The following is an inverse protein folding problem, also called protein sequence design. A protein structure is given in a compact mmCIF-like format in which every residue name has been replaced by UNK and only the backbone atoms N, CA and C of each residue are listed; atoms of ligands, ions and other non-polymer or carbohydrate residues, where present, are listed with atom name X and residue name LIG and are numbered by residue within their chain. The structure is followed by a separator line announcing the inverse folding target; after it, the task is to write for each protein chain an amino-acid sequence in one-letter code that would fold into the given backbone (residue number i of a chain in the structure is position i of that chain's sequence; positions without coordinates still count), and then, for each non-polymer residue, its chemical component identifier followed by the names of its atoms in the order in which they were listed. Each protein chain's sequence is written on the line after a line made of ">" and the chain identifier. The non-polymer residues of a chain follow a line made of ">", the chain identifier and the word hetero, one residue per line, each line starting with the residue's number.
data_IF_769585576792
#
_entry.id   IF_769585576792
#
_cell.length_a   1.000
_cell.length_b   1.000
_cell.length_c   1.000
_cell.angle_alpha   90.00
_cell.angle_beta   90.00
_cell.angle_gamma   90.00
#
_symmetry.space_group_name_H-M   'P 1'
#
loop_
_entity.id
_entity.type
_entity.pdbx_description
1 polymer ?
#
# COMPACT_ATOMS: atom_id res chain seq x y z
N UNK A 1 -46.65 -31.70 91.65
CA UNK A 1 -45.85 -30.31 92.01
C UNK A 1 -47.42 -29.20 91.93
N UNK A 2 -48.20 -28.91 91.16
CA UNK A 2 -49.49 -28.16 91.19
C UNK A 2 -50.37 -28.21 92.46
N UNK A 3 -50.74 -29.24 92.77
CA UNK A 3 -51.57 -29.78 93.33
C UNK A 3 -51.45 -29.70 95.15
N UNK A 4 -50.29 -29.45 95.38
CA UNK A 4 -50.17 -29.25 96.82
C UNK A 4 -49.33 -27.68 96.85
N UNK A 5 -49.36 -26.98 95.94
CA UNK A 5 -49.22 -25.60 96.15
C UNK A 5 -50.75 -24.92 95.99
N UNK A 6 -51.61 -25.66 95.17
CA UNK A 6 -53.22 -25.16 94.87
C UNK A 6 -53.75 -25.42 95.93
N UNK A 7 -53.13 -26.45 96.80
CA UNK A 7 -54.06 -26.96 98.13
C UNK A 7 -53.81 -25.91 99.29
N UNK A 8 -52.69 -25.16 99.39
CA UNK A 8 -51.82 -24.33 100.21
C UNK A 8 -52.58 -23.15 100.04
N UNK A 9 -53.16 -22.36 98.58
CA UNK A 9 -53.42 -21.23 98.57
C UNK A 9 -55.05 -21.52 98.88
N UNK A 10 -55.84 -22.28 98.70
CA UNK A 10 -57.12 -22.69 98.82
C UNK A 10 -57.20 -22.89 100.27
N UNK A 11 -56.22 -23.45 101.10
CA UNK A 11 -56.68 -23.42 102.55
C UNK A 11 -56.23 -21.34 103.24
N UNK A 12 -55.38 -20.98 102.37
CA UNK A 12 -55.15 -19.45 102.82
C UNK A 12 -56.18 -19.20 102.59
N UNK A 13 -56.71 -18.83 101.51
CA UNK A 13 -58.56 -18.28 101.25
C UNK A 13 -59.51 -18.67 102.21
N UNK A 14 -59.57 -19.57 103.04
CA UNK A 14 -60.05 -20.43 103.97
C UNK A 14 -59.87 -19.54 105.09
N UNK A 15 -58.73 -19.88 105.41
CA UNK A 15 -58.03 -18.83 106.75
C UNK A 15 -59.06 -17.30 106.89
N UNK A 16 -59.08 -16.68 105.91
CA UNK A 16 -59.35 -15.23 105.52
C UNK A 16 -60.86 -15.22 105.87
N UNK A 17 -61.51 -16.31 105.41
CA UNK A 17 -63.26 -16.15 105.41
C UNK A 17 -63.90 -16.60 107.05
N UNK A 18 -62.74 -17.57 107.75
CA UNK A 18 -63.15 -18.03 108.69
C UNK A 18 -62.45 -17.82 109.98
N UNK A 19 -63.11 -16.65 111.09
CA UNK A 19 -62.54 -16.00 112.36
C UNK A 19 -62.50 -17.16 112.96
N UNK A 20 -63.28 -18.30 113.08
CA UNK A 20 -63.26 -19.33 114.48
C UNK A 20 -62.47 -20.42 113.87
N UNK A 21 -61.74 -20.56 114.82
CA UNK A 21 -60.79 -21.90 114.72
C UNK A 21 -61.40 -23.26 114.53
N UNK A 22 -62.60 -23.33 114.99
CA UNK A 22 -63.18 -24.55 114.81
C UNK A 22 -63.57 -25.05 113.60
N UNK A 23 -64.63 -23.60 112.97
CA UNK A 23 -65.41 -23.76 111.79
C UNK A 23 -63.68 -23.95 110.76
N UNK A 24 -62.83 -23.05 110.49
CA UNK A 24 -61.62 -23.20 109.91
C UNK A 24 -60.77 -24.66 109.76
N UNK A 25 -61.26 -25.45 110.86
CA UNK A 25 -60.99 -27.22 110.61
C UNK A 25 -61.97 -27.65 110.12
N UNK A 26 -62.97 -27.48 110.23
CA UNK A 26 -64.37 -28.34 109.77
C UNK A 26 -63.94 -28.05 108.05
N UNK A 27 -63.70 -26.78 107.59
CA UNK A 27 -63.77 -26.42 106.75
C UNK A 27 -62.60 -27.06 105.68
N UNK A 28 -61.49 -27.15 106.39
CA UNK A 28 -60.19 -27.92 106.13
C UNK A 28 -60.40 -29.56 105.70
N UNK A 29 -61.06 -30.18 106.77
CA UNK A 29 -61.48 -30.99 106.70
C UNK A 29 -62.28 -31.42 105.33
N UNK A 30 -63.06 -31.11 104.87
CA UNK A 30 -64.22 -30.77 104.03
C UNK A 30 -63.31 -30.80 102.51
N UNK A 31 -62.46 -29.69 102.69
CA UNK A 31 -61.39 -29.51 101.34
C UNK A 31 -60.58 -30.88 100.78
N UNK A 32 -59.75 -30.53 102.37
CA UNK A 32 -58.84 -32.21 102.13
C UNK A 32 -59.70 -33.08 101.25
N UNK A 33 -61.24 -33.77 102.23
CA UNK A 33 -61.57 -34.93 101.91
C UNK A 33 -62.18 -34.65 100.20
N UNK A 34 -63.14 -33.61 100.06
CA UNK A 34 -63.89 -33.73 99.16
C UNK A 34 -63.29 -33.15 97.90
N UNK A 35 -62.65 -32.39 97.90
CA UNK A 35 -61.77 -31.84 96.46
C UNK A 35 -60.67 -32.60 96.38
N UNK A 36 -59.84 -32.94 96.87
CA UNK A 36 -58.65 -33.75 96.87
C UNK A 36 -58.40 -34.63 97.49
N UNK A 37 -59.57 -35.85 97.92
CA UNK A 37 -59.60 -36.63 98.07
C UNK A 37 -58.43 -37.35 99.42
N UNK A 38 -57.91 -36.28 100.24
CA UNK A 38 -56.70 -36.84 100.95
C UNK A 38 -57.28 -37.36 102.14
N UNK A 39 -57.38 -38.42 102.82
CA UNK A 39 -58.13 -38.54 104.41
C UNK A 39 -57.29 -37.75 105.27
N UNK A 40 -58.52 -36.75 105.93
CA UNK A 40 -57.90 -35.92 106.85
C UNK A 40 -57.83 -36.21 108.22
N UNK A 41 -56.03 -35.93 108.57
CA UNK A 41 -55.83 -36.51 110.07
C UNK A 41 -55.25 -35.46 111.28
N UNK A 42 -55.19 -35.58 111.95
CA UNK A 42 -55.02 -35.21 113.31
C UNK A 42 -53.51 -34.20 112.87
N UNK A 43 -52.73 -35.30 112.51
CA UNK A 43 -51.22 -34.51 112.03
C UNK A 43 -51.42 -33.58 111.02
N UNK A 44 -51.97 -33.80 109.79
CA UNK A 44 -51.97 -32.97 108.54
C UNK A 44 -52.68 -31.47 108.91
N UNK A 45 -53.59 -31.48 109.54
CA UNK A 45 -55.15 -30.70 110.06
C UNK A 45 -54.15 -29.55 111.09
N UNK A 46 -53.26 -30.17 111.86
CA UNK A 46 -52.86 -28.73 112.90
C UNK A 46 -51.88 -28.26 111.76
N UNK A 47 -50.98 -29.13 110.91
CA UNK A 47 -49.26 -28.54 110.40
C UNK A 47 -49.93 -27.42 109.17
N UNK A 48 -51.83 -27.42 108.68
CA UNK A 48 -52.16 -26.40 107.69
C UNK A 48 -53.14 -25.35 108.34
N UNK A 49 -53.24 -25.96 109.38
CA UNK A 49 -53.92 -24.59 110.25
C UNK A 49 -53.68 -23.55 111.27
N UNK A 50 -52.65 -24.75 111.67
CA UNK A 50 -51.40 -23.97 112.77
C UNK A 50 -51.80 -22.98 113.95
N UNK A 51 -53.56 -23.08 114.46
CA UNK A 51 -53.90 -22.54 115.50
C UNK A 51 -54.74 -23.16 116.09
N UNK A 52 -54.87 -22.70 117.83
CA UNK A 52 -55.78 -23.76 118.65
C UNK A 52 -54.46 -24.42 119.71
N UNK A 53 -55.30 -25.56 120.48
CA UNK A 53 -54.78 -26.68 121.76
C UNK A 53 -54.62 -27.51 120.76
N UNK A 54 -53.63 -28.43 120.96
CA UNK A 54 -53.04 -30.36 120.88
C UNK A 54 -54.68 -30.80 120.43
N UNK A 55 -55.77 -30.50 121.32
CA UNK A 55 -56.39 -31.59 120.98
C UNK A 55 -58.07 -31.47 119.82
N UNK A 56 -57.38 -30.19 119.58
CA UNK A 56 -58.77 -28.95 118.95
C UNK A 56 -58.83 -29.88 117.30
N UNK A 57 -57.68 -30.24 116.75
CA UNK A 57 -57.76 -31.09 115.28
C UNK A 57 -58.40 -32.04 115.75
N UNK A 58 -58.35 -33.06 116.60
CA UNK A 58 -58.76 -34.35 116.69
C UNK A 58 -60.42 -34.42 116.75
N UNK A 59 -60.55 -33.21 117.91
CA UNK A 59 -61.89 -33.29 118.37
C UNK A 59 -62.79 -32.67 117.07
N UNK A 60 -62.12 -31.68 116.33
CA UNK A 60 -63.01 -30.94 115.19
C UNK A 60 -63.12 -32.11 113.89
N UNK A 61 -61.99 -33.28 113.77
CA UNK A 61 -61.86 -34.10 112.99
C UNK A 61 -63.01 -35.55 113.25
N UNK A 62 -63.49 -35.81 115.14
CA UNK A 62 -64.47 -36.06 114.77
C UNK A 62 -65.54 -35.94 114.95
N UNK A 63 -66.01 -34.29 114.96
CA UNK A 63 -67.39 -34.26 114.97
C UNK A 63 -67.24 -34.07 113.32
N UNK A 64 -66.19 -33.91 112.73
CA UNK A 64 -66.58 -33.96 110.85
C UNK A 64 -67.23 -35.10 110.28
N UNK A 65 -66.65 -36.02 110.64
CA UNK A 65 -66.73 -37.77 110.39
C UNK A 65 -68.04 -38.02 111.29
N UNK A 66 -67.92 -37.21 112.05
CA UNK A 66 -69.89 -37.44 112.95
C UNK A 66 -71.01 -37.19 111.83
N UNK A 67 -70.72 -35.75 111.70
CA UNK A 67 -71.37 -34.93 110.60
C UNK A 67 -71.59 -35.67 109.49
N UNK A 68 -70.50 -36.11 108.66
CA UNK A 68 -70.65 -36.55 107.46
C UNK A 68 -71.23 -37.98 107.19
N UNK A 69 -71.04 -38.89 108.44
CA UNK A 69 -72.03 -39.88 108.63
C UNK A 69 -73.26 -39.66 109.07
N UNK A 70 -73.80 -38.53 109.63
CA UNK A 70 -75.25 -38.61 109.98
C UNK A 70 -75.69 -37.58 108.91
N UNK A 71 -74.87 -37.08 107.46
CA UNK A 71 -75.74 -36.40 106.61
C UNK A 71 -75.43 -37.73 105.41
N UNK A 72 -75.01 -38.26 105.80
CA UNK A 72 -74.86 -39.81 104.37
C UNK A 72 -75.65 -40.72 104.73
N UNK A 73 -76.02 -40.86 105.84
CA UNK A 73 -77.45 -41.47 106.29
C UNK A 73 -78.63 -41.10 105.47
N UNK A 74 -79.37 -41.97 104.73
CA UNK A 74 -80.66 -42.17 104.22
C UNK A 74 -81.84 -42.59 105.24
N UNK A 75 -81.57 -41.63 106.21
CA UNK A 75 -82.83 -42.42 107.09
C UNK A 75 -84.33 -41.30 106.57
N UNK A 76 -85.34 -42.54 106.39
CA UNK A 76 -86.75 -42.04 106.19
C UNK A 76 -86.98 -41.91 107.63
N UNK A 77 -87.11 -40.89 108.46
CA UNK A 77 -87.42 -40.46 109.76
C UNK A 77 -88.72 -40.26 109.17
N UNK A 78 -89.75 -40.64 109.31
CA UNK A 78 -91.57 -40.94 109.18
C UNK A 78 -91.70 -41.47 110.76
N UNK A 79 -92.28 -40.49 111.91
CA UNK A 79 -93.14 -41.19 112.89
C UNK A 79 -93.85 -42.63 112.85
N UNK A 80 -94.37 -42.64 111.29
CA UNK A 80 -95.62 -43.97 111.43
C UNK A 80 -95.52 -44.77 110.45
N UNK A 81 -93.72 -45.19 110.21
CA UNK A 81 -93.35 -46.59 109.24
C UNK A 81 -92.85 -47.51 110.36
N UNK A 82 -93.09 -48.69 109.67
CA UNK A 82 -92.33 -49.84 110.59
C UNK A 82 -91.13 -50.18 110.09
N UNK A 83 -89.87 -50.12 111.01
CA UNK A 83 -88.90 -50.06 110.86
C UNK A 83 -88.58 -51.24 109.66
N UNK A 84 -88.84 -52.48 109.58
CA UNK A 84 -88.71 -53.08 108.36
C UNK A 84 -89.15 -52.42 107.06
N UNK A 85 -90.26 -51.25 107.00
CA UNK A 85 -90.24 -50.69 105.92
C UNK A 85 -89.12 -50.01 105.80
N UNK A 86 -88.91 -49.27 106.06
CA UNK A 86 -87.81 -48.19 106.66
C UNK A 86 -86.43 -48.82 105.77
N UNK A 87 -85.80 -49.40 106.33
CA UNK A 87 -84.92 -50.58 105.89
C UNK A 87 -84.97 -50.73 104.69
N UNK A 88 -86.44 -51.64 104.11
CA UNK A 88 -85.81 -51.82 102.78
C UNK A 88 -85.90 -51.15 101.44
N UNK A 89 -87.14 -49.51 101.92
CA UNK A 89 -87.06 -49.13 101.44
C UNK A 89 -85.68 -47.68 100.77
N UNK A 90 -84.90 -47.83 102.17
CA UNK A 90 -83.44 -47.04 102.02
C UNK A 90 -82.59 -48.36 101.47
N UNK A 91 -82.75 -49.52 101.17
CA UNK A 91 -82.30 -50.52 100.74
C UNK A 91 -82.30 -50.18 99.27
N UNK A 92 -83.48 -50.17 98.64
CA UNK A 92 -83.90 -50.23 97.77
C UNK A 92 -83.14 -48.66 97.15
N UNK A 93 -83.40 -47.61 97.28
CA UNK A 93 -83.06 -46.39 96.94
C UNK A 93 -81.13 -46.36 96.91
N UNK A 94 -80.21 -46.98 98.13
CA UNK A 94 -79.30 -46.98 97.89
C UNK A 94 -79.16 -47.84 97.01
N UNK A 95 -79.49 -49.44 96.28
CA UNK A 95 -79.62 -49.43 95.06
C UNK A 95 -79.45 -49.17 93.73
N UNK A 96 -80.50 -48.56 93.36
CA UNK A 96 -81.09 -47.29 92.52
C UNK A 96 -79.58 -46.40 92.59
N UNK A 97 -79.20 -45.13 93.52
CA UNK A 97 -78.10 -44.63 93.60
C UNK A 97 -76.95 -44.63 92.63
N UNK A 98 -76.65 -46.29 93.32
CA UNK A 98 -75.09 -47.44 92.96
C UNK A 98 -75.98 -47.56 91.37
N UNK A 99 -76.57 -47.93 90.98
CA UNK A 99 -76.80 -48.16 89.64
C UNK A 99 -77.22 -46.70 88.87
N UNK A 100 -77.52 -46.06 89.07
CA UNK A 100 -77.40 -44.76 88.35
C UNK A 100 -76.58 -43.89 88.09
N UNK A 101 -75.25 -44.24 89.77
CA UNK A 101 -74.09 -43.88 89.79
C UNK A 101 -73.85 -44.99 88.34
N UNK A 102 -73.25 -45.91 88.63
CA UNK A 102 -72.61 -46.78 87.67
C UNK A 102 -72.92 -46.66 86.14
N UNK A 103 -74.48 -46.34 86.03
CA UNK A 103 -74.49 -45.60 84.46
C UNK A 103 -74.32 -45.13 84.18
N UNK A 104 -74.23 -43.64 84.61
CA UNK A 104 -73.47 -42.31 84.57
C UNK A 104 -72.00 -42.36 84.28
N UNK A 105 -71.31 -43.40 85.10
CA UNK A 105 -69.68 -43.33 85.11
C UNK A 105 -69.44 -44.07 83.71
N UNK A 106 -70.19 -45.06 83.39
CA UNK A 106 -69.94 -45.72 82.02
C UNK A 106 -70.18 -44.82 80.87
N UNK A 107 -71.15 -44.39 80.89
CA UNK A 107 -71.46 -43.02 79.92
C UNK A 107 -70.49 -42.15 79.72
N UNK A 108 -69.85 -41.35 80.90
CA UNK A 108 -68.76 -40.52 81.00
C UNK A 108 -67.48 -41.32 80.19
N UNK A 109 -67.50 -42.63 80.89
CA UNK A 109 -66.11 -43.55 79.98
C UNK A 109 -65.98 -43.97 78.64
N UNK A 110 -67.59 -43.72 78.09
CA UNK A 110 -67.68 -43.92 76.57
C UNK A 110 -67.62 -42.55 75.61
N UNK A 111 -67.98 -41.90 76.35
CA UNK A 111 -67.96 -40.10 76.00
C UNK A 111 -66.19 -39.65 75.86
N UNK A 112 -65.78 -40.10 77.14
CA UNK A 112 -63.96 -39.69 77.12
C UNK A 112 -63.47 -40.35 75.88
N UNK A 113 -64.05 -41.85 75.44
CA UNK A 113 -62.80 -42.41 74.92
C UNK A 113 -63.57 -41.87 73.47
N UNK A 114 -64.78 -41.64 73.35
CA UNK A 114 -65.19 -41.18 71.65
C UNK A 114 -64.21 -39.78 71.66
N UNK A 115 -64.19 -38.93 72.89
CA UNK A 115 -63.47 -37.27 72.73
C UNK A 115 -62.05 -37.70 72.46
N UNK A 116 -61.47 -38.77 73.20
CA UNK A 116 -60.01 -39.18 72.75
C UNK A 116 -59.70 -39.38 71.59
N UNK A 117 -60.71 -40.07 70.96
CA UNK A 117 -60.44 -40.77 69.52
C UNK A 117 -61.06 -39.79 68.59
N UNK A 118 -61.78 -39.00 68.79
CA UNK A 118 -61.93 -37.54 67.79
C UNK A 118 -60.59 -36.84 67.93
N UNK A 119 -59.99 -36.46 69.27
CA UNK A 119 -58.91 -35.29 69.13
C UNK A 119 -57.58 -36.47 68.78
N UNK A 120 -57.59 -37.46 69.00
CA UNK A 120 -56.74 -38.50 67.72
C UNK A 120 -56.59 -38.12 66.38
N UNK A 121 -57.83 -38.28 65.88
CA UNK A 121 -58.18 -38.29 64.60
C UNK A 121 -57.94 -36.43 63.94
N UNK A 122 -58.07 -35.58 64.59
CA UNK A 122 -57.91 -34.20 64.11
C UNK A 122 -56.72 -33.99 64.53
N UNK A 123 -55.95 -34.51 65.22
CA UNK A 123 -54.63 -34.38 65.21
C UNK A 123 -53.58 -35.25 63.92
N UNK A 124 -54.56 -36.59 63.59
CA UNK A 124 -54.09 -37.08 62.27
C UNK A 124 -54.41 -36.55 61.38
N UNK A 125 -55.24 -35.63 60.70
CA UNK A 125 -55.89 -34.76 60.49
C UNK A 125 -55.05 -33.50 59.69
N UNK A 126 -54.76 -32.75 60.73
CA UNK A 126 -53.60 -31.80 60.81
C UNK A 126 -52.03 -32.11 60.65
N UNK A 127 -51.65 -32.99 61.01
CA UNK A 127 -50.63 -33.55 60.96
C UNK A 127 -50.17 -33.73 59.36
N UNK A 128 -51.50 -34.35 58.74
CA UNK A 128 -51.00 -35.20 57.37
C UNK A 128 -51.31 -33.78 56.36
N UNK A 129 -52.39 -32.86 57.26
CA UNK A 129 -52.52 -31.39 56.47
C UNK A 129 -51.18 -31.03 56.20
N UNK A 130 -50.54 -30.40 57.38
CA UNK A 130 -49.14 -30.08 57.59
C UNK A 130 -47.94 -30.81 56.61
N UNK A 131 -48.05 -32.01 56.30
CA UNK A 131 -46.93 -32.65 55.55
C UNK A 131 -47.64 -32.50 54.59
N UNK A 132 -48.63 -32.66 53.88
CA UNK A 132 -49.37 -32.14 52.49
C UNK A 132 -48.43 -30.48 52.01
N UNK A 133 -48.85 -29.37 53.29
CA UNK A 133 -48.28 -28.23 53.02
C UNK A 133 -46.86 -28.17 52.83
N UNK A 134 -46.42 -29.03 53.56
CA UNK A 134 -44.74 -28.66 53.63
C UNK A 134 -43.98 -29.31 52.42
N UNK A 135 -44.92 -30.21 51.63
CA UNK A 135 -44.33 -30.95 50.48
C UNK A 135 -45.12 -30.27 49.35
N UNK A 136 -46.38 -29.54 49.37
CA UNK A 136 -46.50 -28.59 48.42
C UNK A 136 -45.22 -27.33 48.36
N UNK A 137 -44.85 -26.51 49.08
CA UNK A 137 -43.80 -25.77 49.22
C UNK A 137 -42.53 -26.02 49.06
N UNK A 138 -42.07 -27.17 49.21
CA UNK A 138 -40.66 -28.04 48.42
C UNK A 138 -40.98 -28.23 47.01
N UNK A 139 -42.44 -28.67 46.82
CA UNK A 139 -42.62 -28.42 45.20
C UNK A 139 -42.77 -27.34 44.36
N UNK A 140 -43.53 -25.86 45.34
CA UNK A 140 -43.41 -25.21 44.56
C UNK A 140 -41.71 -24.17 44.77
N UNK A 141 -41.13 -24.47 45.65
CA UNK A 141 -39.32 -23.93 45.29
C UNK A 141 -39.01 -24.65 44.37
N UNK A 142 -39.02 -26.00 44.03
CA UNK A 142 -38.29 -26.35 43.09
C UNK A 142 -38.53 -26.59 41.60
N UNK A 143 -39.43 -25.96 41.55
CA UNK A 143 -40.81 -25.48 40.11
C UNK A 143 -39.90 -23.91 39.94
N UNK A 144 -39.92 -23.00 40.96
CA UNK A 144 -39.11 -21.80 41.22
C UNK A 144 -37.80 -21.91 40.50
N UNK A 145 -36.99 -22.82 41.22
CA UNK A 145 -35.62 -22.97 40.63
C UNK A 145 -35.08 -23.49 39.06
N UNK A 146 -36.20 -24.33 39.17
CA UNK A 146 -36.32 -24.55 37.56
C UNK A 146 -36.65 -23.79 36.48
N UNK A 147 -37.61 -22.93 37.16
CA UNK A 147 -38.04 -21.60 36.03
C UNK A 147 -36.99 -20.62 35.97
N UNK A 148 -36.50 -20.24 37.07
CA UNK A 148 -35.04 -19.15 37.09
C UNK A 148 -33.71 -19.97 36.00
N UNK A 149 -33.48 -20.96 36.58
CA UNK A 149 -32.60 -21.61 35.44
C UNK A 149 -32.94 -21.31 33.77
N UNK A 150 -34.57 -21.65 33.74
CA UNK A 150 -35.15 -21.80 32.47
C UNK A 150 -34.75 -20.33 31.59
N UNK A 151 -35.38 -19.38 32.60
CA UNK A 151 -35.48 -18.18 32.16
C UNK A 151 -33.43 -17.48 31.91
N UNK A 152 -32.93 -18.08 32.89
CA UNK A 152 -31.45 -17.47 32.53
C UNK A 152 -30.97 -18.15 31.36
N UNK A 153 -31.51 -19.43 31.12
CA UNK A 153 -30.81 -20.09 29.62
C UNK A 153 -31.58 -19.43 28.85
N UNK A 154 -32.81 -19.15 28.53
CA UNK A 154 -33.41 -17.98 27.66
C UNK A 154 -32.79 -16.88 27.46
N UNK A 155 -32.20 -16.09 28.63
CA UNK A 155 -31.78 -14.88 28.31
C UNK A 155 -30.33 -14.96 27.72
N UNK A 156 -29.53 -16.05 28.32
CA UNK A 156 -28.02 -16.99 27.56
C UNK A 156 -28.53 -16.82 25.97
N UNK A 157 -29.15 -17.67 25.44
CA UNK A 157 -29.17 -17.99 24.76
C UNK A 157 -29.73 -16.50 23.47
N UNK A 158 -30.74 -15.74 24.01
CA UNK A 158 -31.13 -14.71 23.69
C UNK A 158 -29.99 -13.52 23.21
N UNK A 159 -29.12 -13.39 24.34
CA UNK A 159 -28.02 -12.75 24.01
C UNK A 159 -27.20 -13.65 23.08
N UNK A 160 -26.70 -14.45 23.12
CA UNK A 160 -25.99 -15.57 21.78
C UNK A 160 -26.25 -15.29 20.47
N UNK A 161 -27.44 -15.18 20.21
CA UNK A 161 -28.17 -15.25 18.81
C UNK A 161 -28.13 -13.81 18.42
N UNK A 162 -28.50 -13.16 19.77
CA UNK A 162 -28.00 -11.37 19.37
C UNK A 162 -26.40 -10.98 18.87
N UNK A 163 -25.64 -11.88 19.32
CA UNK A 163 -24.39 -11.86 19.24
C UNK A 163 -24.15 -12.28 17.44
N UNK A 164 -24.63 -13.65 17.33
CA UNK A 164 -24.59 -14.11 16.58
C UNK A 164 -25.04 -12.78 14.94
N UNK A 165 -26.73 -12.41 15.33
CA UNK A 165 -27.16 -12.35 14.48
C UNK A 165 -26.21 -10.31 13.78
N UNK A 166 -25.15 -9.89 15.13
CA UNK A 166 -24.18 -8.85 14.79
C UNK A 166 -23.05 -9.45 13.87
N UNK A 167 -22.54 -10.23 14.17
CA UNK A 167 -21.44 -11.11 13.75
C UNK A 167 -21.72 -11.58 12.20
N UNK A 168 -22.99 -12.17 12.11
CA UNK A 168 -23.67 -11.99 10.71
C UNK A 168 -23.58 -11.39 10.01
N UNK A 169 -24.28 -9.61 10.23
CA UNK A 169 -24.44 -8.39 9.87
C UNK A 169 -22.66 -7.98 9.22
N UNK A 170 -22.15 -7.81 10.61
CA UNK A 170 -20.39 -7.93 9.70
C UNK A 170 -20.06 -8.58 9.27
N UNK A 171 -20.11 -9.91 8.55
CA UNK A 171 -19.71 -10.42 7.74
C UNK A 171 -20.30 -10.41 6.09
N UNK A 172 -21.43 -9.69 6.33
CA UNK A 172 -22.58 -9.32 5.22
C UNK A 172 -21.58 -8.13 4.84
N UNK A 173 -20.93 -7.10 5.93
CA UNK A 173 -20.82 -5.93 5.30
C UNK A 173 -19.42 -5.81 4.71
N UNK A 174 -18.71 -6.95 5.59
CA UNK A 174 -17.38 -6.96 4.60
C UNK A 174 -17.37 -8.04 3.34
N UNK A 175 -18.22 -8.65 2.91
CA UNK A 175 -18.20 -9.44 1.66
C UNK A 175 -18.99 -8.05 0.72
N UNK A 176 -19.60 -7.12 1.04
CA UNK A 176 -20.05 -6.24 0.52
C UNK A 176 -19.08 -5.49 -0.03
N UNK A 177 -18.07 -4.87 1.51
CA UNK A 177 -17.02 -4.05 0.80
C UNK A 177 -15.91 -4.96 -0.12
N UNK A 178 -15.87 -6.01 -0.08
CA UNK A 178 -14.87 -6.78 -0.64
C UNK A 178 -15.43 -6.79 -2.44
N UNK A 179 -16.78 -7.47 -2.95
CA UNK A 179 -17.58 -6.99 -3.59
C UNK A 179 -17.25 -5.58 -4.30
N UNK A 180 -17.82 -4.55 -3.56
CA UNK A 180 -16.92 -3.73 -3.98
C UNK A 180 -15.54 -3.09 -4.97
N UNK A 181 -14.80 -3.60 -4.19
CA UNK A 181 -13.23 -3.48 -4.42
C UNK A 181 -12.67 -4.69 -5.63
N UNK A 182 -13.46 -5.60 -5.44
CA UNK A 182 -13.04 -6.32 -6.59
C UNK A 182 -13.78 -5.83 -7.98
N UNK A 183 -14.99 -5.17 -7.94
CA UNK A 183 -15.94 -4.32 -9.16
C UNK A 183 -14.88 -3.51 -9.35
N UNK A 184 -14.62 -2.29 -8.71
CA UNK A 184 -13.87 -1.80 -8.91
C UNK A 184 -12.11 -1.87 -9.77
N UNK A 185 -11.27 -2.87 -8.84
CA UNK A 185 -10.45 -3.38 -9.29
C UNK A 185 -10.48 -4.02 -10.92
N UNK A 186 -11.71 -4.52 -11.01
CA UNK A 186 -11.82 -4.95 -12.64
C UNK A 186 -11.87 -3.83 -13.32
N UNK A 187 -12.69 -2.98 -13.07
CA UNK A 187 -12.91 -1.67 -14.06
C UNK A 187 -11.44 -0.90 -14.04
N UNK A 188 -10.80 -0.65 -12.61
CA UNK A 188 -9.05 -0.51 -13.19
C UNK A 188 -8.35 -0.99 -14.32
N UNK A 189 -8.78 -2.64 -13.91
CA UNK A 189 -7.77 -3.39 -14.93
C UNK A 189 -8.16 -3.25 -16.43
N UNK A 190 -9.86 -2.95 -16.53
CA UNK A 190 -10.04 -2.99 -17.98
C UNK A 190 -9.94 -1.63 -18.17
N UNK A 191 -10.05 -0.40 -17.93
CA UNK A 191 -9.53 0.90 -18.33
C UNK A 191 -7.71 0.85 -18.35
N UNK A 192 -6.62 0.23 -17.65
CA UNK A 192 -5.68 -0.04 -17.92
C UNK A 192 -5.11 -0.59 -19.30
N UNK A 193 -6.40 -1.74 -19.66
CA UNK A 193 -5.99 -2.70 -20.70
C UNK A 193 -6.72 -1.69 -22.03
N UNK A 194 -7.39 -0.99 -21.56
CA UNK A 194 -7.97 0.06 -23.48
C UNK A 194 -6.63 0.93 -23.53
N UNK A 195 -6.46 1.62 -22.33
CA UNK A 195 -5.33 2.67 -22.36
C UNK A 195 -4.42 2.14 -22.86
N UNK A 196 -3.67 0.99 -22.16
CA UNK A 196 -2.51 0.53 -23.10
C UNK A 196 -2.62 -0.26 -24.34
N UNK A 197 -3.55 -1.08 -25.37
CA UNK A 197 -4.15 -0.52 -26.45
C UNK A 197 -3.97 0.27 -27.21
N UNK A 198 -4.64 1.52 -26.68
CA UNK A 198 -4.90 3.05 -27.94
C UNK A 198 -3.05 2.84 -27.78
N UNK A 199 -2.20 3.18 -26.34
CA UNK A 199 -0.57 3.81 -26.41
C UNK A 199 -0.05 2.98 -27.30
N UNK A 200 -0.59 1.81 -27.43
CA UNK A 200 0.55 0.51 -28.37
C UNK A 200 0.09 0.83 -29.91
N UNK A 201 -1.59 1.19 -30.13
CA UNK A 201 -1.86 1.94 -31.63
C UNK A 201 -0.67 2.46 -32.10
N UNK A 202 -1.02 3.92 -30.81
CA UNK A 202 0.06 4.92 -30.93
C UNK A 202 1.70 4.62 -31.35
N UNK A 203 2.18 4.18 -30.73
CA UNK A 203 3.21 3.62 -30.50
C UNK A 203 3.84 3.17 -32.31
N UNK A 204 2.86 1.70 -32.55
CA UNK A 204 3.07 1.13 -33.75
C UNK A 204 3.00 2.67 -34.69
N UNK A 205 2.12 3.39 -34.86
CA UNK A 205 1.78 4.58 -36.26
C UNK A 205 2.96 4.97 -35.84
N UNK A 206 3.50 5.57 -34.68
CA UNK A 206 5.04 6.45 -34.68
C UNK A 206 5.92 5.77 -35.39
N UNK A 207 5.78 4.51 -35.15
CA UNK A 207 6.92 3.68 -36.03
C UNK A 207 6.92 3.59 -37.36
N UNK A 208 5.57 3.32 -37.43
CA UNK A 208 5.21 3.46 -39.22
C UNK A 208 6.07 4.58 -39.78
N UNK A 209 5.12 5.87 -39.05
CA UNK A 209 6.03 7.24 -39.41
C UNK A 209 7.23 7.42 -39.81
N UNK A 210 8.04 6.73 -38.59
CA UNK A 210 9.47 6.69 -38.78
C UNK A 210 10.30 6.12 -39.85
N UNK A 211 9.56 4.81 -40.26
CA UNK A 211 10.47 3.66 -40.92
C UNK A 211 9.71 3.97 -42.31
N UNK A 212 8.66 5.20 -42.70
CA UNK A 212 8.50 5.78 -43.72
C UNK A 212 9.02 7.23 -43.91
N UNK A 213 9.49 7.59 -42.97
CA UNK A 213 10.61 8.66 -43.10
C UNK A 213 11.85 8.51 -43.23
N UNK A 214 12.61 7.24 -42.95
CA UNK A 214 14.27 6.82 -43.20
C UNK A 214 14.14 6.51 -44.89
N UNK A 215 12.39 5.46 -44.69
CA UNK A 215 12.31 5.03 -46.44
C UNK A 215 12.69 6.16 -47.29
N UNK A 216 11.38 6.63 -47.18
CA UNK A 216 11.89 8.73 -47.66
C UNK A 216 13.12 9.07 -48.11
N UNK A 217 13.80 9.39 -47.04
CA UNK A 217 15.17 9.66 -46.58
C UNK A 217 16.11 8.89 -47.25
N UNK A 218 16.31 7.33 -47.52
CA UNK A 218 17.11 6.66 -48.19
C UNK A 218 17.01 6.95 -49.49
N UNK A 219 15.90 6.91 -49.86
CA UNK A 219 15.19 7.03 -51.29
C UNK A 219 15.61 8.29 -51.98
N UNK A 220 16.02 9.77 -51.61
CA UNK A 220 16.51 10.67 -51.84
C UNK A 220 18.16 10.29 -51.64
N UNK A 221 18.66 10.16 -50.72
CA UNK A 221 19.89 9.98 -50.54
C UNK A 221 20.26 9.28 -51.89
N UNK A 222 20.19 7.88 -52.56
CA UNK A 222 20.42 7.30 -53.57
C UNK A 222 20.30 8.16 -54.52
N UNK A 223 19.05 8.93 -54.82
CA UNK A 223 19.35 9.76 -56.27
C UNK A 223 19.95 10.65 -56.14
N UNK A 224 20.50 11.34 -55.15
CA UNK A 224 21.60 12.52 -54.81
C UNK A 224 22.63 11.83 -55.43
N UNK A 225 23.04 10.53 -54.56
CA UNK A 225 24.00 9.84 -54.88
C UNK A 225 24.40 9.25 -56.75
N UNK A 226 23.16 9.05 -57.50
CA UNK A 226 23.03 9.16 -58.57
C UNK A 226 23.76 10.31 -59.50
N UNK A 227 22.51 11.25 -58.66
CA UNK A 227 23.43 12.04 -59.48
C UNK A 227 24.40 12.69 -59.82
N UNK A 228 24.82 12.78 -58.12
CA UNK A 228 26.48 12.79 -58.21
C UNK A 228 27.35 11.95 -59.02
N UNK A 229 27.30 11.17 -59.11
CA UNK A 229 27.69 10.02 -60.01
C UNK A 229 27.84 10.42 -61.45
N UNK A 230 26.57 10.59 -62.18
CA UNK A 230 26.42 11.62 -63.34
C UNK A 230 27.00 12.62 -63.40
N UNK A 231 27.18 13.52 -62.57
CA UNK A 231 27.67 14.83 -62.56
C UNK A 231 29.53 14.59 -62.37
N UNK A 232 29.92 13.88 -61.56
CA UNK A 232 31.30 13.17 -61.82
C UNK A 232 31.38 12.72 -63.05
N UNK A 233 30.67 11.46 -63.71
CA UNK A 233 31.02 11.55 -65.09
C UNK A 233 31.22 12.10 -65.99
N UNK A 234 29.97 13.11 -65.95
CA UNK A 234 29.97 14.18 -66.77
C UNK A 234 31.44 14.91 -66.84
N UNK A 235 31.60 15.71 -65.53
CA UNK A 235 33.09 15.88 -65.75
C UNK A 235 34.74 15.34 -65.64
N UNK A 236 34.40 14.14 -65.60
CA UNK A 236 35.49 13.39 -66.32
C UNK A 236 35.60 12.90 -67.79
N UNK A 237 34.62 13.21 -68.02
CA UNK A 237 34.62 13.47 -69.51
C UNK A 237 34.69 15.00 -70.25
N UNK A 238 34.48 15.63 -69.70
CA UNK A 238 34.91 16.94 -70.07
C UNK A 238 36.43 17.48 -69.98
N UNK A 239 36.76 16.12 -68.48
CA UNK A 239 38.38 16.10 -68.52
C UNK A 239 39.12 15.92 -69.31
N UNK A 240 38.57 14.60 -69.59
CA UNK A 240 39.33 13.81 -70.86
C UNK A 240 39.20 14.78 -72.00
N UNK A 241 38.29 15.27 -72.63
CA UNK A 241 37.87 16.38 -73.93
C UNK A 241 38.91 17.01 -73.77
N UNK A 242 39.21 18.29 -72.72
CA UNK A 242 40.10 19.05 -72.32
C UNK A 242 41.75 18.74 -72.44
N UNK A 243 41.71 17.56 -71.88
CA UNK A 243 43.39 16.93 -71.92
C UNK A 243 43.54 16.24 -73.56
N UNK A 244 42.63 15.73 -74.32
CA UNK A 244 42.51 15.26 -76.03
C UNK A 244 42.85 16.74 -76.55
N UNK A 245 42.33 18.12 -76.33
CA UNK A 245 42.49 18.96 -76.89
C UNK A 245 43.68 19.59 -76.46
N UNK A 246 44.57 19.96 -74.95
CA UNK A 246 45.52 20.13 -74.69
C UNK A 246 46.79 19.49 -75.19
N UNK A 247 46.54 17.80 -75.27
CA UNK A 247 47.62 16.91 -76.30
C UNK A 247 47.13 17.42 -77.82
N UNK A 248 46.45 17.88 -78.24
CA UNK A 248 46.40 18.25 -79.69
C UNK A 248 46.95 19.58 -80.17
N UNK A 249 46.56 21.13 -78.92
CA UNK A 249 47.63 22.04 -79.07
C UNK A 249 49.01 22.10 -78.41
N UNK A 250 49.46 20.99 -77.85
CA UNK A 250 50.83 20.65 -77.36
C UNK A 250 51.97 19.71 -78.74
N UNK A 251 51.01 19.46 -79.38
CA UNK A 251 51.21 18.14 -80.37
C UNK A 251 50.75 19.26 -81.66
N UNK A 252 50.31 20.47 -82.49
CA UNK A 252 50.60 21.67 -83.14
C UNK A 252 51.57 22.27 -82.43
N UNK A 253 52.03 22.77 -81.47
CA UNK A 253 53.00 23.68 -81.33
C UNK A 253 54.20 22.81 -81.05
N UNK A 254 54.47 21.31 -80.96
CA UNK A 254 55.80 20.91 -81.09
C UNK A 254 55.96 20.51 -82.51
N UNK A 255 54.82 20.73 -83.51
CA UNK A 255 54.95 20.43 -84.91
C UNK A 255 55.41 21.68 -85.67
N UNK A 256 54.91 23.10 -84.95
CA UNK A 256 55.15 24.41 -85.30
C UNK A 256 56.50 24.50 -85.11
N UNK A 257 57.21 24.50 -83.68
CA UNK A 257 58.37 24.40 -83.12
C UNK A 257 59.62 23.89 -84.41
N UNK A 258 58.96 22.48 -84.80
CA UNK A 258 60.14 21.36 -85.41
C UNK A 258 60.06 22.55 -86.70
N UNK A 259 58.92 23.14 -87.25
CA UNK A 259 58.87 23.58 -88.52
C UNK A 259 59.94 25.05 -88.43
N UNK A 260 59.65 25.61 -87.48
CA UNK A 260 60.38 26.72 -87.53
C UNK A 260 62.08 26.47 -87.26
N UNK A 261 62.09 25.76 -86.09
CA UNK A 261 63.53 25.09 -86.05
C UNK A 261 64.34 24.38 -87.31
N UNK A 262 63.55 23.91 -88.57
CA UNK A 262 63.92 23.39 -89.60
C UNK A 262 63.84 24.57 -90.90
N UNK A 263 62.70 25.51 -90.59
CA UNK A 263 63.40 27.32 -91.24
C UNK A 263 64.27 27.70 -90.78
N UNK A 264 64.68 28.07 -89.74
CA UNK A 264 65.84 28.38 -89.08
C UNK A 264 67.16 28.02 -89.36
N UNK A 265 66.96 26.58 -89.41
CA UNK A 265 68.30 25.63 -90.07
C UNK A 265 68.75 25.96 -91.35
N UNK A 266 67.45 25.78 -92.46
CA UNK A 266 67.38 26.48 -93.89
C UNK A 266 68.12 26.96 -93.92
N UNK A 267 67.89 28.38 -92.98
CA UNK A 267 68.41 30.07 -93.41
C UNK A 267 69.68 29.99 -92.71
N UNK A 268 70.40 29.08 -91.61
CA UNK A 268 71.57 29.12 -91.49
C UNK A 268 72.39 28.32 -92.77
N UNK A 269 71.97 27.30 -93.09
CA UNK A 269 72.89 26.61 -94.22
C UNK A 269 72.72 28.04 -95.34
N UNK A 270 71.85 28.43 -95.33
CA UNK A 270 71.62 29.75 -96.85
C UNK A 270 72.67 30.77 -95.64
N UNK A 271 72.82 31.51 -95.02
CA UNK A 271 73.75 32.09 -94.41
C UNK A 271 75.36 31.60 -94.61
N UNK A 272 75.27 30.44 -93.95
CA UNK A 272 76.92 30.20 -94.30
C UNK A 272 76.84 30.11 -95.24
N UNK A 273 76.26 29.52 -96.66
CA UNK A 273 77.19 29.50 -98.09
C UNK A 273 76.56 30.83 -98.56
N UNK A 274 76.13 31.52 -97.75
CA UNK A 274 75.87 33.32 -98.59
C UNK A 274 77.71 34.39 -97.82
N UNK A 275 77.85 33.31 -96.49
CA UNK A 275 79.35 33.45 -96.31
C UNK A 275 80.72 32.89 -96.78
N UNK A 276 80.20 31.96 -97.03
CA UNK A 276 81.28 30.89 -98.08
C UNK A 276 81.40 31.66 -99.39
N UNK A 277 80.28 32.14 -100.00
CA UNK A 277 80.72 33.03 -100.86
C UNK A 277 81.25 34.09 -100.75
N UNK A 278 80.43 35.19 -100.07
CA UNK A 278 81.42 36.36 -99.57
C UNK A 278 82.67 36.29 -99.06
N UNK A 279 83.22 35.23 -98.42
CA UNK A 279 84.77 34.79 -98.16
C UNK A 279 85.38 34.39 -99.93
N UNK A 280 84.73 33.75 -100.23
CA UNK A 280 85.05 33.48 -102.26
C UNK A 280 84.91 34.81 -103.11
N UNK A 281 84.50 35.45 -102.83
CA UNK A 281 84.70 37.28 -103.50
C UNK A 281 85.18 37.61 -103.00
N UNK A 282 85.81 38.22 -101.29
CA UNK A 282 86.52 38.83 -100.80
C UNK A 282 88.01 38.31 -101.55
N UNK A 283 88.59 36.73 -101.15
CA UNK A 283 89.41 35.73 -101.92
C UNK A 283 89.61 36.66 -103.42
N UNK A 284 89.23 36.43 -103.84
CA UNK A 284 88.74 36.96 -105.30
C UNK A 284 89.44 38.58 -105.49
N UNK A 285 88.81 39.27 -104.75
CA UNK A 285 88.80 40.75 -104.37
C UNK A 285 90.53 41.09 -104.08
N UNK A 286 90.97 40.25 -103.28
CA UNK A 286 92.78 40.03 -102.91
C UNK A 286 93.13 39.89 -104.06
N UNK A 287 92.67 38.66 -104.70
CA UNK A 287 93.72 38.24 -105.53
C UNK A 287 93.90 39.29 -106.90
N UNK A 288 92.90 40.08 -107.07
CA UNK A 288 92.56 41.09 -108.15
C UNK A 288 93.21 42.35 -107.43
N UNK A 289 93.47 42.36 -106.51
CA UNK A 289 93.99 43.96 -105.81
C UNK A 289 95.61 43.50 -105.65
N UNK A 290 95.79 42.09 -105.65
CA UNK A 290 97.28 41.72 -105.80
C UNK A 290 97.92 42.13 -107.12
N UNK A 291 96.99 41.65 -108.05
CA UNK A 291 97.10 41.88 -109.67
C UNK A 291 97.22 42.79 -110.00
N UNK A 292 96.74 44.15 -109.50
CA UNK A 292 96.39 45.60 -109.68
C UNK A 292 98.14 46.09 -110.03
N UNK A 293 98.14 46.00 -108.32
CA UNK A 293 99.09 47.02 -107.65
C UNK A 293 100.69 46.06 -108.45
N UNK A 294 100.60 44.71 -108.88
CA UNK A 294 101.66 44.13 -109.97
C UNK A 294 101.44 44.73 -111.41
N UNK A 295 100.59 45.07 -111.82
CA UNK A 295 100.57 45.93 -112.50
C UNK A 295 100.90 47.47 -112.96
N UNK A 296 100.57 47.95 -111.44
CA UNK A 296 101.41 49.50 -111.28
C UNK A 296 102.67 49.48 -111.16
N UNK A 297 103.47 48.56 -110.53
CA UNK A 297 104.57 48.18 -110.19
C UNK A 297 105.45 48.01 -111.75
N UNK A 298 104.89 47.22 -112.37
CA UNK A 298 105.18 47.18 -114.01
C UNK A 298 104.97 48.38 -114.98
N UNK A 299 104.22 49.46 -114.98
CA UNK A 299 103.84 50.30 -115.00
C UNK A 299 105.06 51.73 -114.81
N UNK A 300 105.32 51.83 -113.87
CA UNK A 300 105.77 52.44 -113.17
C UNK A 300 107.61 51.88 -113.34
N UNK A 301 107.88 50.95 -113.34
CA UNK A 301 109.09 50.45 -114.26
C UNK A 301 109.44 51.00 -115.31
N UNK A 302 108.29 50.83 -116.52
CA UNK A 302 108.55 50.80 -117.84
C UNK A 302 108.39 53.20 -118.20
N UNK A 303 107.73 53.46 -116.73
CA UNK A 303 107.65 54.87 -117.13
C UNK A 303 109.65 55.61 -116.77
N UNK A 304 110.39 54.71 -115.98
CA UNK A 304 111.71 55.37 -115.36
C UNK A 304 112.49 55.11 -116.79
N UNK A 305 112.37 53.70 -117.00
CA UNK A 305 113.23 53.63 -118.80
C UNK A 305 112.59 54.81 -119.56
N UNK A 306 111.52 54.88 -119.61
CA UNK A 306 111.27 56.34 -120.61
C UNK A 306 111.87 57.64 -120.10
N UNK A 307 112.15 57.87 -118.79
CA UNK A 307 112.98 59.43 -118.20
C UNK A 307 114.23 59.14 -118.80
N UNK A 308 114.79 57.69 -118.09
CA UNK A 308 116.54 57.38 -118.75
C UNK A 308 116.58 57.89 -120.52
N UNK A 309 115.86 57.43 -121.58
CA UNK A 309 116.02 57.25 -122.64
C UNK A 309 115.68 58.62 -122.98
N UNK A 310 115.22 60.02 -122.35
CA UNK A 310 114.90 61.51 -122.27
C UNK A 310 115.98 62.30 -121.93
N UNK A 311 116.70 62.22 -121.13
CA UNK A 311 117.84 62.46 -120.38
C UNK A 311 118.85 62.27 -121.46
N UNK A 312 118.97 60.82 -122.15
CA UNK A 312 120.74 60.85 -122.86
C UNK A 312 119.97 61.55 -124.49
N UNK A 313 118.80 61.49 -124.48
CA UNK A 313 119.12 62.61 -125.78
C UNK A 313 119.37 64.01 -125.84
N UNK A 314 119.24 64.95 -124.65
CA UNK A 314 119.14 65.99 -124.40
C UNK A 314 120.78 66.46 -124.18
N UNK A 315 121.92 65.06 -123.52
CA UNK A 315 123.43 65.38 -123.46
C UNK A 315 123.91 65.38 -124.61
N UNK A 316 123.18 64.50 -125.60
CA UNK A 316 123.95 64.64 -126.76
C UNK A 316 123.75 65.98 -127.83
N UNK A 317 122.66 66.41 -127.64
CA UNK A 317 122.38 67.79 -128.43
C UNK A 317 123.31 69.06 -128.01
N UNK A 318 123.50 68.79 -126.38
CA UNK A 318 124.47 69.52 -126.68
C UNK A 318 125.84 69.74 -126.39
N UNK A 319 126.49 68.73 -127.38
CA UNK A 319 127.63 68.58 -128.07
C UNK A 319 128.07 69.10 -129.12
N UNK A 320 127.08 69.01 -129.80
CA UNK A 320 127.00 69.07 -131.51
C UNK A 320 126.91 70.61 -131.78
N UNK A 321 126.60 71.76 -131.04
CA UNK A 321 126.61 72.98 -130.90
C UNK A 321 127.16 73.69 -131.07
N UNK A 322 128.91 73.19 -131.02
CA UNK A 322 130.22 73.20 -130.31
C UNK A 322 130.95 73.61 -131.83
N UNK A 323 130.64 73.03 -133.11
CA UNK A 323 131.58 72.98 -134.00
C UNK A 323 131.15 73.14 -135.23
N UNK A 324 130.43 74.66 -136.44
CA UNK A 324 129.96 74.97 -137.36
C UNK A 324 128.87 75.82 -137.72
N UNK A 325 128.87 76.98 -138.34
CA UNK A 325 127.87 77.69 -138.41
C UNK A 325 126.68 77.73 -139.27
N UNK A 326 125.51 78.11 -139.61
CA UNK A 326 124.86 78.98 -140.43
C UNK A 326 123.41 79.01 -139.96
N UNK A 327 122.39 79.72 -139.92
CA UNK A 327 121.42 80.61 -140.61
C UNK A 327 119.89 79.92 -140.09
N UNK A 328 118.65 80.29 -139.35
CA UNK A 328 117.99 81.25 -139.45
C UNK A 328 116.24 80.60 -139.45
N UNK A 329 115.32 81.67 -139.13
CA UNK A 329 114.03 81.64 -139.47
C UNK A 329 113.43 80.15 -138.29
N UNK A 330 112.40 81.27 -136.96
CA UNK A 330 110.96 81.60 -137.45
C UNK A 330 110.47 80.34 -137.70
N UNK A 331 108.61 80.39 -136.88
CA UNK A 331 107.72 80.77 -136.30
C UNK A 331 106.58 80.26 -135.82
N UNK A 332 106.18 80.84 -134.49
CA UNK A 332 104.12 80.87 -134.48
C UNK A 332 103.07 79.29 -134.91
N UNK A 333 102.57 79.23 -134.46
CA UNK A 333 101.53 79.68 -133.10
C UNK A 333 99.80 79.14 -133.38
N UNK A 334 99.64 78.72 -132.46
CA UNK A 334 97.93 78.35 -132.36
C UNK A 334 97.04 78.41 -133.09
N UNK A 335 95.52 78.53 -133.11
CA UNK A 335 94.61 78.30 -131.87
C UNK A 335 93.54 77.06 -132.21
N UNK A 336 92.71 76.78 -130.99
CA UNK A 336 91.63 75.61 -130.56
C UNK A 336 90.57 76.37 -131.21
N UNK A 337 89.75 75.06 -130.82
CA UNK A 337 88.01 75.11 -129.90
C UNK A 337 87.70 73.66 -130.32
N UNK A 338 86.87 73.55 -128.88
CA UNK A 338 86.03 72.85 -128.41
C UNK A 338 84.47 72.19 -128.96
N UNK A 339 83.54 71.47 -129.04
CA UNK A 339 83.21 71.27 -127.92
C UNK A 339 82.31 69.71 -127.73
N UNK A 340 81.69 69.46 -126.07
CA UNK A 340 80.55 69.04 -125.42
C UNK A 340 80.30 67.58 -125.78
N UNK A 341 79.43 66.34 -125.51
CA UNK A 341 78.68 66.81 -123.86
C UNK A 341 77.80 65.27 -123.89
N UNK A 342 78.32 64.54 -122.48
CA UNK A 342 76.74 64.16 -121.71
C UNK A 342 75.98 62.93 -122.55
N UNK A 343 76.11 61.56 -121.63
CA UNK A 343 74.99 61.70 -120.43
C UNK A 343 75.07 61.06 -119.87
N UNK A 344 74.92 60.63 -118.22
CA UNK A 344 74.70 59.24 -117.12
C UNK A 344 72.95 58.88 -117.18
N UNK A 345 72.22 58.25 -116.85
CA UNK A 345 71.65 58.11 -115.18
C UNK A 345 71.75 57.03 -114.90
N UNK A 346 72.13 56.78 -113.96
CA UNK A 346 71.91 55.66 -112.05
C UNK A 346 70.35 56.06 -111.90
N UNK A 347 69.57 55.08 -111.31
CA UNK A 347 69.36 54.72 -109.82
C UNK A 347 68.46 53.85 -109.86
N UNK A 348 68.42 52.65 -109.15
CA UNK A 348 67.16 52.60 -107.66
C UNK A 348 68.63 52.40 -106.05
#
# INVERSE_FOLDING_TARGET
>A
MNTEIELQSDIEALRGRFTETKDLYREVCALLFFRYGITPTASKLYQFVRKGSMSAPAEALAQFWEDLRSKARVEIDHPDLPPELKESAAEAIAELWRQATAAARQELAVMRLEDQAAVEQAQGEETRARQAETEALANADTLRRQLSKAQESLQQRQTDLEAEWRAHASAVARLQELQRHFEEARNQQERARADFSVNLGKAREAVDVANGRSDAAERRALLDIDQERQARIRVDKQLEALRSQQAQTEGRYRENMLAQADAIARLQVKADATEESQRELTASNRSLATELQAAREQLAVSQQEALQYRAEAQTLRELLDRLSPSQEVSQQEVPASKPSRVSARKAR
#
